data_IF_531673931521
#
_entry.id   IF_531673931521
#
_cell.length_a   1.000
_cell.length_b   1.000
_cell.length_c   1.000
_cell.angle_alpha   90.00
_cell.angle_beta   90.00
_cell.angle_gamma   90.00
#
_symmetry.space_group_name_H-M   'P 1'
#
loop_
_entity.id
_entity.type
_entity.pdbx_description
1 polymer ?
#
# COMPACT_ATOMS: atom_id res chain seq x y z
N UNK A 1 -4.22 -19.39 2.80
CA UNK A 1 -4.67 -18.10 3.15
C UNK A 1 -3.92 -17.68 2.10
N UNK A 2 -4.68 -16.65 1.74
CA UNK A 2 -4.43 -15.69 -0.06
C UNK A 2 -4.22 -14.56 0.36
N UNK A 3 -2.94 -14.08 0.67
CA UNK A 3 -2.41 -12.47 1.04
C UNK A 3 -2.32 -11.59 -0.44
N UNK A 4 -2.91 -10.66 -0.78
CA UNK A 4 -2.81 -9.92 -1.72
C UNK A 4 -1.47 -9.60 -2.24
N UNK A 5 -0.93 -9.12 -1.07
CA UNK A 5 0.35 -8.25 -1.30
C UNK A 5 1.71 -8.90 -1.00
N UNK A 6 1.98 -10.15 -0.83
CA UNK A 6 2.20 -12.25 -0.56
C UNK A 6 2.47 -11.77 1.28
N UNK A 7 3.32 -13.03 1.16
CA UNK A 7 3.82 -13.22 2.81
C UNK A 7 4.42 -12.28 3.11
N UNK A 8 4.59 -12.07 4.76
CA UNK A 8 5.79 -11.22 5.23
C UNK A 8 7.30 -12.06 5.20
N UNK A 9 8.24 -12.08 5.41
CA UNK A 9 9.08 -12.80 5.43
C UNK A 9 9.85 -12.85 6.93
N UNK A 10 10.76 -13.61 7.30
CA UNK A 10 11.12 -13.31 8.28
C UNK A 10 12.78 -13.22 7.80
N UNK A 11 14.12 -12.88 8.82
CA UNK A 11 15.07 -12.62 8.30
C UNK A 11 16.19 -13.72 7.71
N UNK A 12 15.75 -14.98 7.50
CA UNK A 12 16.40 -16.34 7.09
C UNK A 12 15.21 -16.06 5.60
N UNK A 13 14.60 -15.23 4.81
CA UNK A 13 13.50 -15.12 4.16
C UNK A 13 12.27 -16.35 3.91
N UNK A 14 11.89 -16.82 5.34
CA UNK A 14 11.44 -17.91 5.22
C UNK A 14 9.57 -17.24 5.22
N UNK A 15 8.26 -17.76 4.60
CA UNK A 15 7.54 -16.75 4.88
C UNK A 15 6.38 -17.39 5.86
N UNK A 16 6.20 -15.94 6.65
CA UNK A 16 5.63 -15.92 7.76
C UNK A 16 3.59 -15.83 7.93
N UNK A 17 3.39 -16.47 8.96
CA UNK A 17 1.85 -16.69 8.54
C UNK A 17 1.12 -15.20 8.38
N UNK A 18 1.68 -14.49 7.92
CA UNK A 18 1.47 -12.84 8.22
C UNK A 18 1.37 -12.29 6.70
N UNK A 19 0.24 -11.45 6.50
CA UNK A 19 0.26 -10.66 5.01
C UNK A 19 1.28 -9.85 5.22
N UNK A 20 2.07 -9.59 4.22
CA UNK A 20 2.55 -8.69 4.47
C UNK A 20 1.86 -7.31 4.19
N UNK A 21 2.14 -5.86 4.50
CA UNK A 21 1.43 -4.79 4.46
C UNK A 21 2.77 -3.50 4.27
N UNK A 22 2.62 -3.33 2.62
CA UNK A 22 3.43 -1.93 2.30
C UNK A 22 3.42 -0.81 2.78
N UNK A 23 2.23 -0.35 3.65
CA UNK A 23 1.95 0.66 4.35
C UNK A 23 2.65 0.75 5.91
N UNK A 24 2.76 -0.18 6.38
CA UNK A 24 2.76 -0.67 7.59
C UNK A 24 4.34 0.02 8.77
N UNK A 25 5.18 0.71 7.66
CA UNK A 25 6.26 1.28 7.83
C UNK A 25 6.52 2.33 7.02
N UNK A 26 5.12 2.79 6.96
CA UNK A 26 5.23 4.43 6.32
C UNK A 26 4.89 5.48 7.28
N UNK A 27 5.31 6.37 6.95
CA UNK A 27 4.73 7.62 8.07
C UNK A 27 4.44 8.62 7.15
N UNK A 28 3.06 8.63 6.64
CA UNK A 28 2.63 10.01 6.49
C UNK A 28 2.24 11.24 6.97
N UNK A 29 3.10 12.50 6.62
CA UNK A 29 2.90 13.94 7.33
C UNK A 29 1.58 14.61 7.49
N UNK A 30 1.27 15.16 8.53
CA UNK A 30 -0.02 16.22 8.41
C UNK A 30 -0.90 14.65 8.04
N UNK A 31 -2.52 15.58 7.25
CA UNK A 31 -3.56 14.61 7.32
C UNK A 31 -3.77 13.94 6.06
N UNK A 32 -2.15 13.03 6.07
CA UNK A 32 -2.51 11.87 5.03
C UNK A 32 -2.44 10.30 5.49
N UNK A 33 -2.78 9.94 4.38
CA UNK A 33 -2.73 8.06 4.94
C UNK A 33 -2.12 7.44 3.73
N UNK A 34 -1.65 6.50 3.69
CA UNK A 34 -0.86 5.26 3.00
C UNK A 34 -1.95 4.69 2.40
N UNK A 35 -1.99 4.71 1.18
CA UNK A 35 -2.40 4.18 0.29
C UNK A 35 -1.70 3.15 -1.03
N UNK A 36 -2.47 2.03 -1.45
CA UNK A 36 -1.63 1.65 -2.75
C UNK A 36 -1.82 2.01 -3.56
N UNK A 37 -0.90 2.56 -4.98
CA UNK A 37 -1.57 3.18 -5.84
C UNK A 37 -0.99 2.58 -6.79
N UNK A 38 -1.79 1.88 -8.22
CA UNK A 38 -0.57 1.33 -9.50
C UNK A 38 -0.23 2.59 -10.29
N UNK A 39 0.86 2.46 -9.86
CA UNK A 39 1.90 3.77 -10.62
C UNK A 39 2.08 3.07 -11.76
N UNK A 40 2.34 4.06 -13.03
CA UNK A 40 2.52 3.47 -14.42
C UNK A 40 3.88 3.21 -14.55
N UNK A 41 4.29 2.30 -14.49
CA UNK A 41 6.25 1.56 -14.95
C UNK A 41 6.42 1.70 -16.38
N UNK A 42 7.34 1.16 -16.49
CA UNK A 42 8.12 1.32 -18.06
C UNK A 42 7.62 -0.34 -18.32
N UNK A 43 7.65 -1.59 -17.12
CA UNK A 43 7.42 -3.20 -17.42
C UNK A 43 6.11 -3.50 -16.47
N UNK A 44 5.07 -3.74 -17.35
CA UNK A 44 3.85 -4.58 -16.59
C UNK A 44 3.79 -6.72 -16.06
N UNK A 45 3.42 -6.57 -15.27
CA UNK A 45 2.41 -5.83 -14.17
C UNK A 45 3.19 -4.97 -13.14
N UNK A 46 2.79 -3.76 -12.65
CA UNK A 46 3.36 -2.97 -11.90
C UNK A 46 2.97 -3.80 -10.52
N UNK A 47 3.86 -3.63 -9.77
CA UNK A 47 3.56 -3.76 -8.14
C UNK A 47 2.58 -2.50 -7.72
N UNK A 48 2.04 -2.71 -6.86
CA UNK A 48 1.28 -1.49 -5.70
C UNK A 48 2.25 -1.12 -5.18
N UNK A 49 2.69 0.28 -5.05
CA UNK A 49 3.24 1.06 -4.77
C UNK A 49 2.74 1.84 -3.17
N UNK A 50 3.22 2.19 -2.00
CA UNK A 50 2.90 2.92 -1.42
C UNK A 50 2.75 4.56 -1.30
N UNK A 51 1.52 5.21 -1.49
CA UNK A 51 2.05 6.28 -1.68
C UNK A 51 0.72 7.47 -0.58
N UNK A 52 1.32 8.39 0.14
CA UNK A 52 0.63 9.28 0.72
C UNK A 52 -0.44 10.05 0.54
N UNK A 53 -1.72 10.01 0.24
CA UNK A 53 -2.65 10.56 -0.42
C UNK A 53 -3.69 11.08 1.01
N UNK A 54 -3.96 12.69 0.44
CA UNK A 54 -5.19 13.36 1.50
C UNK A 54 -6.05 12.95 1.25
N UNK A 55 -6.72 12.62 2.45
CA UNK A 55 -8.37 11.97 2.45
C UNK A 55 -9.30 13.06 2.22
N UNK A 56 -8.85 14.53 2.10
CA UNK A 56 -9.54 15.61 1.49
C UNK A 56 -10.00 15.33 0.47
N UNK A 57 -9.80 14.51 -0.57
CA UNK A 57 -10.34 14.69 -1.70
C UNK A 57 -11.32 13.31 -2.15
N UNK A 58 -11.27 12.25 -0.99
CA UNK A 58 -12.55 11.07 -0.91
C UNK A 58 -13.76 12.21 -0.30
N UNK A 59 -13.59 12.77 0.63
CA UNK A 59 -15.17 14.03 1.30
C UNK A 59 -15.85 14.94 -0.38
N UNK A 60 -14.44 15.70 -1.07
CA UNK A 60 -15.51 16.60 -2.02
C UNK A 60 -16.69 15.40 -3.15
N UNK A 61 -15.97 14.26 -3.52
CA UNK A 61 -16.47 13.69 -4.40
C UNK A 61 -18.14 13.17 -3.92
N UNK A 62 -18.02 12.83 -2.62
CA UNK A 62 -19.54 12.05 -2.14
C UNK A 62 -20.39 13.24 -2.02
N UNK A 63 -20.23 14.90 -2.01
CA UNK A 63 -20.82 15.78 -1.89
C UNK A 63 -21.21 16.39 -3.15
N UNK A 64 -20.73 16.44 -4.58
CA UNK A 64 -21.43 16.70 -5.36
C UNK A 64 -22.29 15.41 -6.51
#
# INVERSE_FOLDING_TARGET
MLCPYAFELDEEGCPLCQCHDPCRHVTCPGDTACTLEEEPCDMEPCPPLPSCESFFHCFLFLFL
#
